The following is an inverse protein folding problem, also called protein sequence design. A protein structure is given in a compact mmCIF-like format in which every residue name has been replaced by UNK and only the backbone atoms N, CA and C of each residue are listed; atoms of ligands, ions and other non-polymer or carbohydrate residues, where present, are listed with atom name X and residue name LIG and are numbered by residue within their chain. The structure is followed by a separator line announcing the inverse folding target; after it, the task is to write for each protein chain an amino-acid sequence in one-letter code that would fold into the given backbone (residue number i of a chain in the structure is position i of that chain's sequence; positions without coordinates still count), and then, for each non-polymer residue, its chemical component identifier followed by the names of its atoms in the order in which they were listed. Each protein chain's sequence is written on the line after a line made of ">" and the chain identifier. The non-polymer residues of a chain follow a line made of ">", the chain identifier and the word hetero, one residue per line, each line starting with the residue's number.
data_IF_489680522182
#
_entry.id   IF_489680522182
#
_cell.length_a   1.000
_cell.length_b   1.000
_cell.length_c   1.000
_cell.angle_alpha   90.00
_cell.angle_beta   90.00
_cell.angle_gamma   90.00
#
_symmetry.space_group_name_H-M   'P 1'
#
loop_
_entity.id
_entity.type
_entity.pdbx_description
1 polymer ?
#
# COMPACT_ATOMS: atom_id res chain seq x y z
N UNK A 1 11.15 14.10 3.97
CA UNK A 1 10.15 12.98 3.54
C UNK A 1 8.72 13.34 2.50
N UNK A 2 8.52 12.36 1.61
CA UNK A 2 7.38 12.61 1.10
C UNK A 2 6.62 11.26 0.63
N UNK A 3 5.75 11.67 1.42
CA UNK A 3 4.62 9.98 1.72
C UNK A 3 3.70 10.44 0.61
N UNK A 4 3.05 9.19 0.06
CA UNK A 4 2.00 9.66 -1.36
C UNK A 4 1.13 8.15 -0.97
N UNK A 5 -0.46 8.82 -0.89
CA UNK A 5 -1.21 7.60 -0.89
C UNK A 5 -2.11 7.37 -1.75
N UNK A 6 -1.80 6.42 -2.52
CA UNK A 6 -2.66 6.51 -4.53
C UNK A 6 -4.35 6.33 -4.01
N UNK A 7 -5.01 7.26 -4.51
CA UNK A 7 -6.72 7.06 -4.29
C UNK A 7 -7.23 6.51 -5.74
N UNK A 8 -8.06 5.52 -5.81
CA UNK A 8 -8.79 5.15 -6.93
C UNK A 8 -9.75 5.07 -6.63
N UNK A 9 -11.28 4.95 -7.50
CA UNK A 9 -12.36 4.64 -7.13
C UNK A 9 -12.43 3.19 -6.66
N UNK A 10 -12.87 3.01 -5.39
CA UNK A 10 -13.05 1.62 -4.58
C UNK A 10 -12.15 1.73 -4.07
N UNK A 11 -11.20 2.18 -3.78
CA UNK A 11 -10.37 2.35 -2.46
C UNK A 11 -11.04 2.00 -1.30
N UNK A 12 -10.15 1.06 -0.08
CA UNK A 12 -10.38 1.14 1.25
C UNK A 12 -9.66 2.03 1.84
N UNK A 13 -10.72 3.01 2.63
CA UNK A 13 -9.94 4.21 3.53
C UNK A 13 -9.63 3.67 4.60
N UNK A 14 -10.34 2.96 5.29
CA UNK A 14 -9.81 2.50 6.77
C UNK A 14 -8.63 1.62 7.13
N UNK A 15 -7.96 1.15 5.92
CA UNK A 15 -6.74 0.27 5.33
C UNK A 15 -5.75 1.71 5.82
N UNK A 16 -6.12 2.86 5.63
CA UNK A 16 -4.79 3.63 5.42
C UNK A 16 -4.95 4.87 6.34
N UNK A 17 -5.93 5.21 7.32
CA UNK A 17 -6.23 5.37 8.38
C UNK A 17 -5.63 5.90 9.62
N UNK A 18 -4.68 5.15 9.76
CA UNK A 18 -3.61 5.15 11.08
C UNK A 18 -2.51 6.08 9.97
N UNK A 19 -1.98 5.29 8.60
CA UNK A 19 -1.08 5.97 8.07
C UNK A 19 -1.38 7.50 7.87
N UNK A 20 -2.47 7.74 7.61
CA UNK A 20 -2.82 9.13 7.58
C UNK A 20 -2.51 9.97 8.27
N UNK A 21 -3.44 9.46 9.40
CA UNK A 21 -2.90 9.91 11.05
C UNK A 21 -1.84 10.58 11.54
N UNK A 22 -0.93 8.97 10.94
CA UNK A 22 0.72 9.39 11.69
C UNK A 22 1.60 10.26 10.54
N UNK A 23 1.46 10.09 9.43
CA UNK A 23 1.95 10.92 8.38
C UNK A 23 1.23 11.94 7.66
N UNK A 24 0.37 12.45 8.42
CA UNK A 24 -0.45 13.09 7.62
C UNK A 24 0.44 15.00 6.99
N UNK A 25 1.44 15.03 7.84
CA UNK A 25 2.33 16.30 7.11
C UNK A 25 3.34 15.95 6.38
N UNK A 26 3.38 14.93 5.81
CA UNK A 26 4.07 14.64 4.67
C UNK A 26 3.52 14.25 3.98
N UNK A 27 2.50 13.34 4.00
CA UNK A 27 1.18 12.89 3.27
C UNK A 27 1.04 13.83 2.29
N UNK A 28 0.69 13.29 0.57
CA UNK A 28 0.22 13.82 -0.25
C UNK A 28 -0.59 12.78 -0.64
N UNK A 29 -2.25 13.05 -1.07
CA UNK A 29 -2.88 12.28 -2.00
C UNK A 29 -2.71 12.11 -3.41
N UNK A 30 -2.54 11.04 -4.32
CA UNK A 30 -2.21 10.79 -5.56
C UNK A 30 -3.15 10.03 -6.04
N UNK A 31 -3.86 10.41 -7.40
CA UNK A 31 -4.56 9.56 -8.48
C UNK A 31 -4.54 9.69 -9.66
N UNK A 32 -4.55 8.80 -10.62
CA UNK A 32 -4.27 8.61 -11.67
C UNK A 32 -5.21 10.14 -12.79
N UNK A 33 -6.50 9.83 -11.90
CA UNK A 33 -6.95 11.58 -12.47
C UNK A 33 -7.30 12.56 -11.65
N UNK A 34 -7.23 14.10 -11.82
CA UNK A 34 -7.75 14.81 -10.84
C UNK A 34 -9.28 14.60 -11.08
N UNK A 35 -9.97 14.07 -10.35
CA UNK A 35 -11.10 14.17 -9.86
C UNK A 35 -11.66 13.31 -8.45
N UNK A 36 -13.13 13.49 -8.65
CA UNK A 36 -13.85 13.08 -7.23
C UNK A 36 -13.70 11.52 -6.85
N UNK A 37 -12.63 11.04 -6.26
CA UNK A 37 -12.49 9.47 -6.21
C UNK A 37 -13.58 9.11 -4.70
N UNK A 38 -14.66 7.85 -5.29
CA UNK A 38 -15.35 7.51 -4.16
C UNK A 38 -14.49 5.89 -3.40
N UNK A 39 -14.67 5.92 -2.29
CA UNK A 39 -14.26 5.02 -1.42
C UNK A 39 -14.98 3.64 -1.60
N UNK A 40 -14.59 2.68 -0.86
CA UNK A 40 -15.52 1.42 -0.67
C UNK A 40 -16.70 1.81 0.13
N UNK A 41 -16.03 2.58 1.20
CA UNK A 41 -16.97 3.34 1.85
C UNK A 41 -18.11 4.19 1.46
N UNK A 42 -18.02 4.54 0.43
CA UNK A 42 -18.94 5.47 -0.10
C UNK A 42 -18.49 6.94 0.07
N UNK A 43 -17.54 7.19 0.41
CA UNK A 43 -16.89 8.31 0.93
C UNK A 43 -16.46 9.31 -0.42
N UNK A 44 -16.17 10.58 -0.56
CA UNK A 44 -15.83 11.33 -1.73
C UNK A 44 -14.53 11.87 -1.44
N UNK A 45 -13.73 11.82 -1.96
CA UNK A 45 -12.20 12.14 -1.85
C UNK A 45 -11.51 12.98 -2.66
N UNK A 46 -11.04 13.77 -3.23
CA UNK A 46 -10.48 15.03 -3.69
C UNK A 46 -8.86 14.62 -3.67
N UNK A 47 -7.91 13.92 -5.06
CA UNK A 47 -6.92 13.71 -4.76
C UNK A 47 -5.99 15.28 -4.87
N UNK A 48 -4.57 15.50 -3.96
CA UNK A 48 -3.79 16.39 -4.09
C UNK A 48 -3.27 17.06 -5.09
N UNK A 49 -2.78 15.92 -6.10
CA UNK A 49 -2.13 15.50 -7.31
C UNK A 49 -2.30 14.61 -8.26
N UNK A 50 -1.92 14.55 -9.73
CA UNK A 50 -1.65 13.27 -9.85
C UNK A 50 -0.71 12.50 -10.55
N UNK A 51 -0.86 10.89 -10.70
CA UNK A 51 0.51 10.44 -11.50
C UNK A 51 1.50 11.60 -11.79
N UNK A 52 0.70 11.85 -12.99
CA UNK A 52 1.91 12.90 -14.39
C UNK A 52 2.37 13.41 -13.75
N UNK A 53 2.02 14.32 -12.48
CA UNK A 53 2.77 15.46 -11.53
C UNK A 53 4.01 14.98 -10.99
N UNK A 54 3.75 13.58 -10.47
CA UNK A 54 4.67 13.43 -9.20
C UNK A 54 5.87 12.95 -9.92
N UNK A 55 7.15 13.38 -9.54
CA UNK A 55 8.25 13.36 -9.60
C UNK A 55 8.93 11.98 -8.96
N UNK A 56 9.12 10.93 -9.95
CA UNK A 56 9.28 10.01 -9.00
C UNK A 56 10.54 9.92 -8.05
N UNK A 57 11.28 10.73 -8.28
CA UNK A 57 12.46 11.06 -7.35
C UNK A 57 12.60 11.67 -6.43
N UNK A 58 11.33 12.23 -6.22
CA UNK A 58 10.72 12.94 -4.96
C UNK A 58 9.44 12.01 -4.06
N UNK A 59 9.98 10.92 -4.45
CA UNK A 59 9.01 10.15 -2.99
C UNK A 59 9.66 9.25 -2.81
N UNK A 60 9.52 9.13 -1.30
CA UNK A 60 10.20 8.73 -0.36
C UNK A 60 9.25 6.90 -0.31
N UNK A 61 7.85 7.26 0.30
CA UNK A 61 7.29 6.07 0.59
C UNK A 61 5.95 6.14 -0.50
N UNK A 62 5.66 5.04 -1.10
CA UNK A 62 3.97 5.11 -2.01
C UNK A 62 3.31 4.51 -1.69
N UNK A 63 2.22 4.12 -1.28
CA UNK A 63 1.43 3.54 0.02
C UNK A 63 0.08 3.33 -1.16
N UNK A 64 -0.19 1.92 -1.39
CA UNK A 64 -1.84 1.42 -2.42
C UNK A 64 -2.45 1.05 -1.87
N UNK A 65 -3.82 1.52 -1.21
CA UNK A 65 -4.59 1.26 -0.07
C UNK A 65 -5.46 -0.44 -0.80
N UNK A 66 -5.94 -1.33 -0.37
CA UNK A 66 -7.30 -1.98 -0.97
C UNK A 66 -8.33 -1.73 -1.21
N UNK A 67 -9.37 -2.37 -1.13
CA UNK A 67 -10.73 -2.46 -1.99
C UNK A 67 -10.97 -2.83 -3.32
N UNK A 68 -11.35 -2.75 -4.40
CA UNK A 68 -11.43 -3.42 -5.90
C UNK A 68 -10.41 -3.15 -6.56
N UNK A 69 -9.27 -3.86 -6.79
CA UNK A 69 -8.51 -3.48 -7.65
C UNK A 69 -8.64 -3.53 -9.18
N UNK A 70 -9.82 -4.32 -9.92
CA UNK A 70 -10.31 -4.71 -10.96
C UNK A 70 -9.85 -3.54 -12.09
N UNK A 71 -10.52 -2.08 -12.06
CA UNK A 71 -9.84 -1.43 -13.09
C UNK A 71 -8.55 -0.78 -12.93
N UNK A 72 -7.82 -0.71 -12.04
CA UNK A 72 -6.21 -0.40 -12.05
C UNK A 72 -5.47 -1.58 -12.91
N UNK A 73 -5.84 -2.90 -12.96
CA UNK A 73 -5.33 -3.63 -13.78
C UNK A 73 -4.82 -3.52 -14.94
N UNK A 74 -5.41 -2.60 -15.40
CA UNK A 74 -5.46 -1.39 -17.09
C UNK A 74 -4.78 -0.42 -16.38
N UNK A 75 -4.15 0.34 -15.24
CA UNK A 75 -3.29 1.33 -15.39
C UNK A 75 -2.13 1.53 -15.80
N UNK A 76 -1.98 1.28 -17.12
CA UNK A 76 -0.30 2.12 -17.46
C UNK A 76 0.23 2.94 -16.46
N UNK A 77 -0.10 3.81 -16.62
CA UNK A 77 0.50 5.20 -15.74
C UNK A 77 0.46 4.31 -14.41
N UNK A 78 -0.04 3.98 -13.49
CA UNK A 78 0.53 3.68 -12.29
C UNK A 78 1.17 2.25 -12.28
N UNK A 79 1.49 1.50 -13.55
CA UNK A 79 2.48 0.46 -13.31
C UNK A 79 3.79 0.63 -13.60
N UNK A 80 3.78 1.67 -14.83
CA UNK A 80 4.77 2.55 -15.02
C UNK A 80 5.51 3.04 -14.24
N UNK A 81 4.72 4.24 -13.34
CA UNK A 81 5.25 5.05 -11.78
C UNK A 81 5.64 3.92 -11.19
N UNK A 82 4.73 2.64 -10.50
CA UNK A 82 5.47 2.00 -9.36
C UNK A 82 6.81 1.25 -10.12
N UNK A 83 7.24 0.74 -11.02
CA UNK A 83 8.54 0.34 -11.80
C UNK A 83 9.62 1.36 -11.70
N UNK A 84 9.55 2.48 -11.95
CA UNK A 84 9.72 3.80 -11.73
C UNK A 84 10.58 3.62 -10.03
N UNK A 85 9.47 3.78 -9.49
CA UNK A 85 9.42 3.65 -7.76
C UNK A 85 10.37 2.57 -7.19
N UNK A 86 10.49 1.35 -7.87
CA UNK A 86 10.99 0.46 -7.78
C UNK A 86 12.59 -0.02 -8.64
N UNK A 87 12.64 0.49 -9.50
CA UNK A 87 14.36 1.22 -9.91
C UNK A 87 14.66 1.91 -9.25
N UNK A 88 13.97 2.47 -8.44
CA UNK A 88 14.96 3.77 -7.73
C UNK A 88 14.84 3.14 -6.14
N UNK A 89 14.24 2.24 -6.00
CA UNK A 89 14.58 1.58 -4.36
C UNK A 89 13.50 1.85 -3.68
N UNK A 90 12.47 2.88 -3.91
CA UNK A 90 11.50 3.54 -3.20
C UNK A 90 10.67 2.88 -2.55
N UNK A 91 10.30 3.17 -1.45
CA UNK A 91 9.05 2.22 -0.53
C UNK A 91 8.04 2.26 -1.47
N UNK A 92 7.70 1.08 -1.73
CA UNK A 92 6.00 0.39 -1.94
C UNK A 92 5.19 0.22 -1.40
N UNK A 93 4.19 0.43 -0.11
CA UNK A 93 3.46 -0.67 0.53
C UNK A 93 2.37 -0.65 -0.15
N UNK A 94 1.44 -2.03 -0.30
CA UNK A 94 0.03 -2.44 -0.54
C UNK A 94 -0.51 -3.33 0.71
N UNK A 95 -1.31 -3.03 0.62
CA UNK A 95 -2.48 -3.55 1.41
C UNK A 95 -3.70 -4.25 1.19
N UNK A 96 -4.18 -5.76 0.86
CA UNK A 96 -5.42 -6.25 0.51
C UNK A 96 -4.62 -5.81 -1.10
N UNK A 97 -6.11 -5.55 -1.49
CA UNK A 97 -6.06 -4.98 -3.46
C UNK A 97 -4.95 -4.34 -3.57
N UNK A 98 -4.25 -3.56 -3.19
CA UNK A 98 -2.97 -2.87 -2.75
C UNK A 98 -1.92 -3.75 -3.51
N UNK A 99 -1.97 -4.68 -2.77
CA UNK A 99 -0.70 -5.69 -2.75
C UNK A 99 -1.04 -6.87 -4.03
N UNK A 100 -2.18 -6.89 -4.10
CA UNK A 100 -2.61 -7.42 -5.84
C UNK A 100 -2.17 -6.87 -6.84
N UNK A 101 -2.62 -5.01 -6.74
CA UNK A 101 -2.20 -4.51 -7.83
C UNK A 101 -0.87 -5.06 -8.17
N UNK A 102 0.20 -4.66 -6.99
CA UNK A 102 1.82 -4.96 -6.76
C UNK A 102 1.77 -6.55 -7.77
N UNK A 103 0.69 -7.43 -7.43
CA UNK A 103 1.13 -8.72 -7.76
C UNK A 103 0.92 -9.21 -9.25
N UNK A 104 -0.16 -8.62 -9.59
CA UNK A 104 -0.70 -8.22 -11.20
C UNK A 104 0.51 -7.46 -12.08
N UNK A 105 0.91 -6.43 -11.48
CA UNK A 105 1.75 -5.77 -12.40
C UNK A 105 3.54 -6.41 -12.60
N UNK A 106 3.50 -7.77 -11.52
CA UNK A 106 5.17 -8.47 -11.84
C UNK A 106 6.07 -7.61 -10.69
N UNK A 107 5.23 -6.70 -10.14
CA UNK A 107 6.41 -6.18 -8.68
C UNK A 107 6.79 -7.26 -8.02
N UNK A 108 6.16 -7.78 -7.20
CA UNK A 108 6.62 -8.86 -6.75
C UNK A 108 7.14 -10.63 -6.96
N UNK A 109 7.37 -10.14 -8.06
CA UNK A 109 8.12 -11.63 -9.22
C UNK A 109 8.91 -11.86 -8.19
N UNK A 110 9.25 -13.47 -7.52
CA UNK A 110 10.46 -13.61 -6.88
C UNK A 110 10.60 -13.53 -5.48
N UNK A 111 9.64 -12.19 -5.12
CA UNK A 111 9.86 -11.42 -3.76
C UNK A 111 8.94 -12.58 -2.94
N UNK A 112 9.10 -12.40 -1.63
CA UNK A 112 8.19 -12.58 -0.38
C UNK A 112 7.20 -11.82 -0.03
N UNK A 113 6.21 -11.93 -0.25
CA UNK A 113 5.12 -10.99 -0.22
C UNK A 113 3.51 -12.13 0.67
N UNK A 114 2.86 -11.13 0.83
CA UNK A 114 1.23 -11.68 1.45
C UNK A 114 0.37 -10.93 0.54
N UNK A 115 -1.10 -11.53 0.89
CA UNK A 115 -1.99 -10.77 -0.29
C UNK A 115 -3.02 -10.55 -0.10
N UNK A 116 -4.31 -10.85 -0.13
CA UNK A 116 -5.53 -10.09 0.35
C UNK A 116 -5.91 -10.74 1.57
N UNK A 117 -7.10 -10.24 2.10
CA UNK A 117 -7.73 -10.37 3.32
C UNK A 117 -8.00 -11.66 4.20
N UNK A 118 -7.51 -12.34 3.22
CA UNK A 118 -8.13 -14.25 3.26
C UNK A 118 -6.83 -14.67 3.65
N UNK A 119 -5.68 -14.37 3.28
CA UNK A 119 -4.29 -14.86 3.26
C UNK A 119 -3.97 -16.01 2.07
N UNK A 120 -3.94 -15.37 0.83
CA UNK A 120 -3.50 -15.80 -0.48
C UNK A 120 -4.35 -17.46 -1.02
N UNK A 121 -5.82 -17.27 -0.66
CA UNK A 121 -6.59 -18.27 -1.29
C UNK A 121 -6.15 -17.96 -2.54
N UNK A 122 -5.03 -19.02 -3.12
CA UNK A 122 -4.87 -18.98 -4.43
C UNK A 122 -5.88 -20.17 -5.03
N UNK A 123 -6.72 -19.28 -5.60
CA UNK A 123 -7.80 -19.89 -6.60
C UNK A 123 -7.39 -19.84 -7.75
N UNK A 124 -8.17 -21.14 -8.88
CA UNK A 124 -7.53 -20.64 -10.42
C UNK A 124 -8.05 -19.72 -11.00
N UNK A 125 -8.86 -18.70 -9.93
CA UNK A 125 -9.12 -17.21 -10.66
C UNK A 125 -7.98 -16.13 -10.86
N UNK A 126 -7.13 -16.47 -9.73
CA UNK A 126 -5.85 -15.84 -9.34
C UNK A 126 -4.95 -15.95 -9.13
N UNK A 127 -4.43 -17.81 -9.81
CA UNK A 127 -3.18 -18.16 -9.65
C UNK A 127 -2.53 -17.48 -10.21
N UNK A 128 -2.81 -17.29 -11.55
CA UNK A 128 -1.61 -16.67 -12.68
C UNK A 128 -1.58 -15.44 -11.82
N UNK A 129 -1.83 -14.46 -11.07
CA UNK A 129 -1.01 -13.22 -10.37
C UNK A 129 -0.32 -13.57 -9.40
N UNK A 130 -0.22 -14.97 -8.88
CA UNK A 130 0.92 -15.00 -7.56
C UNK A 130 1.66 -16.57 -7.79
N UNK A 131 1.37 -16.91 -9.21
CA UNK A 131 2.16 -18.38 -9.18
C UNK A 131 4.10 -17.79 -9.15
N UNK A 132 4.65 -16.85 -9.56
CA UNK A 132 5.72 -16.08 -9.27
C UNK A 132 6.16 -15.39 -8.34
N UNK A 133 5.37 -15.90 -6.73
CA UNK A 133 5.35 -14.57 -5.48
C UNK A 133 5.54 -15.83 -4.72
N UNK A 134 6.95 -15.61 -3.98
CA UNK A 134 7.02 -16.48 -2.73
C UNK A 134 5.97 -16.20 -1.71
N UNK A 135 4.82 -16.63 -1.94
CA UNK A 135 4.16 -16.48 -0.40
C UNK A 135 4.34 -16.95 1.03
N UNK A 136 4.16 -16.19 1.73
CA UNK A 136 4.32 -16.34 3.27
C UNK A 136 3.23 -15.63 4.52
N UNK A 137 2.68 -16.96 5.18
CA UNK A 137 2.09 -16.95 5.87
C UNK A 137 2.10 -16.11 7.08
N UNK A 138 1.97 -14.22 6.51
CA UNK A 138 2.41 -13.13 8.07
C UNK A 138 1.47 -12.25 7.66
N UNK A 139 1.15 -12.24 8.51
CA UNK A 139 0.07 -10.57 8.49
C UNK A 139 0.97 -9.37 7.24
N UNK A 140 1.84 -8.95 7.92
CA UNK A 140 2.61 -8.18 7.16
C UNK A 140 4.39 -8.70 6.74
N UNK A 141 4.75 -8.79 5.01
CA UNK A 141 5.54 -9.39 5.05
C UNK A 141 6.52 -7.41 4.05
N UNK A 142 7.46 -7.54 4.40
CA UNK A 142 8.86 -6.52 3.94
C UNK A 142 9.94 -7.32 3.08
N UNK A 143 9.81 -6.94 1.80
CA UNK A 143 11.21 -7.58 1.12
C UNK A 143 12.05 -6.27 0.38
N UNK A 144 12.85 -6.13 0.92
CA UNK A 144 13.51 -5.07 0.37
C UNK A 144 12.68 -3.35 0.71
N UNK A 145 12.25 -3.12 -0.35
CA UNK A 145 11.25 -2.05 -0.38
C UNK A 145 10.31 -1.71 -0.56
N UNK A 146 9.54 -3.47 -1.17
CA UNK A 146 8.32 -3.46 -0.77
C UNK A 146 7.57 -4.41 0.43
N UNK A 147 6.61 -3.49 0.83
CA UNK A 147 5.74 -3.86 2.19
C UNK A 147 4.46 -4.22 1.45
N UNK A 148 4.00 -5.70 1.91
CA UNK A 148 2.97 -6.45 1.94
C UNK A 148 1.87 -6.53 2.72
N UNK A 149 0.64 -6.47 2.68
CA UNK A 149 0.22 -6.52 3.98
C UNK A 149 -1.44 -7.43 3.75
N UNK A 150 -1.76 -8.57 4.73
CA UNK A 150 -3.41 -8.82 4.46
C UNK A 150 -4.73 -7.35 5.63
N UNK A 151 -6.01 -7.48 4.48
CA UNK A 151 -5.94 -6.14 5.08
C UNK A 151 -6.93 -5.88 6.71
N UNK A 152 -6.80 -7.27 6.86
CA UNK A 152 -7.49 -7.65 8.58
C UNK A 152 -6.12 -6.79 9.08
N UNK A 153 -4.89 -6.79 8.77
CA UNK A 153 -3.66 -6.12 9.39
C UNK A 153 -3.18 -4.60 9.36
N UNK A 154 -4.33 -3.84 9.11
CA UNK A 154 -4.20 -2.19 8.76
C UNK A 154 -3.28 -1.76 9.83
N UNK A 155 -3.21 -2.05 11.29
CA UNK A 155 -2.64 -1.16 12.06
C UNK A 155 -1.43 -1.73 12.13
N UNK A 156 -0.83 -3.08 12.06
CA UNK A 156 0.46 -3.65 11.67
C UNK A 156 1.15 -3.19 10.33
N UNK A 157 0.64 -2.86 9.53
CA UNK A 157 0.84 -2.16 8.31
C UNK A 157 1.31 -0.57 8.42
N UNK A 158 0.59 0.05 8.91
CA UNK A 158 0.72 1.25 9.45
C UNK A 158 1.86 1.22 10.18
N UNK A 159 2.27 0.49 11.24
CA UNK A 159 3.59 0.64 12.26
C UNK A 159 4.75 0.35 11.11
N UNK A 160 4.78 -0.61 9.96
CA UNK A 160 5.51 -1.11 9.33
C UNK A 160 6.06 0.10 7.85
N UNK A 161 5.16 0.84 8.02
CA UNK A 161 5.21 1.94 6.52
C UNK A 161 5.96 3.15 7.54
N UNK A 162 5.34 3.13 8.60
CA UNK A 162 5.92 4.39 9.82
C UNK A 162 7.35 3.84 10.02
N UNK A 163 7.65 2.40 10.56
CA UNK A 163 9.25 1.84 10.63
C UNK A 163 10.01 2.39 9.36
N UNK A 164 9.56 2.38 7.85
CA UNK A 164 9.96 2.58 6.93
C UNK A 164 10.17 4.14 6.90
N UNK A 165 9.48 4.86 7.36
CA UNK A 165 9.34 6.40 7.13
C UNK A 165 10.25 6.99 8.21
N UNK A 166 10.94 6.28 9.39
CA UNK A 166 11.96 6.60 10.39
C UNK A 166 11.60 7.12 11.52
N UNK A 167 10.45 7.28 11.59
CA UNK A 167 9.17 7.97 12.46
C UNK A 167 9.76 7.78 14.07
N UNK A 168 9.78 6.27 14.19
CA UNK A 168 10.14 5.72 15.45
C UNK A 168 11.73 6.01 15.95
N UNK A 169 12.07 6.19 17.61
CA UNK A 169 12.86 6.50 18.08
C UNK A 169 13.85 4.93 18.13
N UNK A 170 13.06 3.84 18.38
CA UNK A 170 13.31 2.42 18.71
C UNK A 170 12.27 1.69 18.26
N UNK A 171 12.66 0.45 18.85
CA UNK A 171 11.28 -1.00 18.79
C UNK A 171 10.17 -1.01 19.63
N UNK A 172 10.62 -0.35 20.61
CA UNK A 172 9.41 -0.29 21.85
C UNK A 172 8.87 0.75 21.69
N UNK A 173 9.06 1.61 20.84
CA UNK A 173 7.92 3.11 20.94
C UNK A 173 7.07 2.24 19.60
N UNK A 174 7.38 1.82 18.29
CA UNK A 174 6.97 1.02 17.12
C UNK A 174 5.81 -0.11 17.98
N UNK A 175 5.89 -0.58 19.47
CA UNK A 175 5.39 -1.71 19.57
C UNK A 175 3.92 -0.97 20.69
N UNK A 176 4.48 0.08 21.18
CA UNK A 176 3.78 1.12 21.93
C UNK A 176 2.32 1.67 21.48
N UNK A 177 2.83 2.03 20.13
CA UNK A 177 2.13 1.88 19.08
C UNK A 177 1.22 1.40 18.57
N UNK A 178 1.84 0.25 18.32
CA UNK A 178 0.73 -0.56 17.83
C UNK A 178 -0.72 -1.24 18.98
N UNK A 179 -0.15 -1.50 20.44
CA UNK A 179 -1.14 -1.48 21.29
C UNK A 179 -1.70 -0.06 21.50
N UNK A 180 -1.39 1.05 21.48
CA UNK A 180 -2.83 1.72 21.26
C UNK A 180 -3.07 1.75 20.25
N UNK A 181 -3.14 1.61 18.58
CA UNK A 181 -3.93 1.59 17.95
C UNK A 181 -4.58 0.13 18.24
N UNK A 182 -4.72 -0.69 18.90
CA UNK A 182 -5.46 -1.75 19.21
C UNK A 182 -6.16 -2.08 20.28
N UNK A 183 -5.88 -0.70 20.69
CA UNK A 183 -6.02 -0.59 22.12
C UNK A 183 -6.02 -1.56 23.16
N UNK A 184 -4.87 -2.85 23.23
CA UNK A 184 -3.87 -3.16 23.82
C UNK A 184 -3.67 -2.90 25.31
N UNK A 185 -3.83 -3.44 26.66
CA UNK A 185 -3.29 -2.72 27.99
C UNK A 185 -2.23 -3.63 28.00
#
# INVERSE_FOLDING_TARGET
>A
MKVYVYYYDGFAEFEIAHICCALGKYLTAAAAENKIITSIECQKFLPDTTLSEVNPDDVDIFVIPGGDPKNEYKNQQLKDFLFKLNAKGKIIAGICGGAEIMAFYGLLDGKRANGDSNGFVVTPRNEYIYNKINIVNQDVVRDGNLITAVSQAYCEFAIEVQKAAGVFVNEQDAIDTLRWYKNIK
#
